data_IF_922694683940
#
_entry.id   IF_922694683940
#
_cell.length_a   1.000
_cell.length_b   1.000
_cell.length_c   1.000
_cell.angle_alpha   90.00
_cell.angle_beta   90.00
_cell.angle_gamma   90.00
#
_symmetry.space_group_name_H-M   'P 1'
#
loop_
_entity.id
_entity.type
_entity.pdbx_description
1 polymer ?
#
# COMPACT_ATOMS: atom_id res chain seq x y z
N UNK A 1 1.53 -40.12 27.29
CA UNK A 1 1.18 -38.58 26.92
C UNK A 1 2.65 -37.90 26.45
N UNK A 2 3.98 -38.41 25.86
CA UNK A 2 4.90 -37.83 25.61
C UNK A 2 4.59 -37.92 23.78
N UNK A 3 4.13 -38.30 22.99
CA UNK A 3 4.01 -38.50 21.86
C UNK A 3 3.07 -37.33 20.98
N UNK A 4 2.60 -36.76 21.65
CA UNK A 4 2.10 -35.58 21.13
C UNK A 4 3.27 -34.13 21.20
N UNK A 5 4.30 -33.98 21.82
CA UNK A 5 5.45 -33.48 21.68
C UNK A 5 5.80 -33.60 20.45
N UNK A 6 6.53 -34.73 19.74
CA UNK A 6 7.40 -35.08 18.81
C UNK A 6 6.52 -35.08 17.43
N UNK A 7 4.89 -35.15 16.95
CA UNK A 7 4.37 -34.59 16.19
C UNK A 7 4.29 -33.31 15.67
N UNK A 8 4.28 -32.56 16.51
CA UNK A 8 4.28 -30.81 16.65
C UNK A 8 5.29 -30.26 16.06
N UNK A 9 6.49 -30.71 17.07
CA UNK A 9 7.88 -30.29 16.48
C UNK A 9 7.58 -29.25 14.87
N UNK A 10 8.24 -30.76 14.00
CA UNK A 10 7.98 -30.48 12.56
C UNK A 10 6.95 -29.45 11.87
N UNK A 11 5.96 -29.33 12.67
CA UNK A 11 5.19 -27.81 12.13
C UNK A 11 5.16 -26.88 12.26
N UNK A 12 5.93 -26.19 13.89
CA UNK A 12 6.66 -25.00 13.64
C UNK A 12 7.72 -24.94 13.22
N UNK A 13 8.76 -26.30 12.75
CA UNK A 13 9.95 -25.52 12.12
C UNK A 13 9.54 -25.69 10.43
N UNK A 14 8.23 -25.63 9.99
CA UNK A 14 8.23 -25.69 8.95
C UNK A 14 7.47 -24.06 8.32
N UNK A 15 6.23 -23.63 9.33
CA UNK A 15 6.00 -22.71 9.77
C UNK A 15 7.02 -21.28 10.11
N UNK A 16 8.26 -21.74 10.39
CA UNK A 16 9.84 -20.62 10.11
C UNK A 16 9.93 -20.88 9.38
N UNK A 17 10.54 -22.10 8.60
CA UNK A 17 11.24 -21.68 7.10
C UNK A 17 10.26 -21.30 6.13
N UNK A 18 9.39 -21.46 6.54
CA UNK A 18 8.79 -20.79 4.78
C UNK A 18 7.89 -19.25 5.56
N UNK A 19 8.36 -18.70 7.06
CA UNK A 19 8.56 -17.20 7.26
C UNK A 19 9.85 -16.55 6.81
N UNK A 20 11.01 -17.90 7.08
CA UNK A 20 12.53 -17.01 6.91
C UNK A 20 12.29 -16.89 4.87
N UNK A 21 11.42 -17.88 4.34
CA UNK A 21 11.25 -17.60 2.86
C UNK A 21 10.53 -16.30 2.54
N UNK A 22 9.63 -16.52 3.04
CA UNK A 22 8.89 -14.86 2.90
C UNK A 22 9.77 -13.22 3.18
N UNK A 23 10.41 -13.65 4.28
CA UNK A 23 10.92 -12.51 4.54
C UNK A 23 12.30 -12.28 3.91
N UNK A 24 12.67 -13.09 3.10
CA UNK A 24 13.68 -12.61 2.45
C UNK A 24 13.32 -12.18 0.79
N UNK A 25 11.62 -12.89 0.50
CA UNK A 25 11.42 -12.31 -0.59
C UNK A 25 11.01 -10.65 -0.17
N UNK A 26 10.32 -10.43 0.77
CA UNK A 26 10.07 -9.19 1.10
C UNK A 26 11.39 -8.27 1.31
N UNK A 27 12.01 -8.75 1.96
CA UNK A 27 13.50 -7.84 1.92
C UNK A 27 13.96 -7.06 0.34
N UNK A 28 14.00 -8.37 -0.76
CA UNK A 28 14.32 -8.45 -1.71
C UNK A 28 12.86 -7.29 -2.41
N UNK A 29 12.03 -6.95 -1.89
CA UNK A 29 10.43 -6.59 -2.26
C UNK A 29 11.05 -4.86 -2.01
N UNK A 30 10.96 -4.96 -0.79
CA UNK A 30 11.79 -3.57 -0.15
C UNK A 30 12.88 -2.99 -0.73
N UNK A 31 13.72 -3.76 -0.75
CA UNK A 31 15.11 -2.81 -1.81
C UNK A 31 14.34 -2.72 -3.11
N UNK A 32 13.62 -3.27 -4.42
CA UNK A 32 13.31 -2.71 -5.34
C UNK A 32 12.23 -1.78 -5.35
N UNK A 33 11.51 -1.89 -3.98
CA UNK A 33 10.65 -0.08 -3.99
C UNK A 33 11.30 1.25 -3.49
N UNK A 34 12.90 1.01 -2.97
CA UNK A 34 13.76 1.99 -2.83
C UNK A 34 14.35 2.26 -3.79
N UNK A 35 14.70 1.60 -4.58
CA UNK A 35 15.24 1.66 -5.77
C UNK A 35 14.25 2.64 -7.14
N UNK A 36 13.09 2.27 -6.94
CA UNK A 36 11.69 2.83 -7.67
C UNK A 36 11.24 1.61 -8.87
N UNK A 37 12.00 0.73 -8.89
CA UNK A 37 11.69 -0.38 -9.39
C UNK A 37 10.85 -1.26 -9.81
N UNK A 38 9.55 -1.04 -8.92
CA UNK A 38 8.17 -1.43 -9.30
C UNK A 38 8.20 -2.94 -9.95
N UNK A 39 8.58 -2.96 -11.67
CA UNK A 39 8.41 -3.73 -12.05
C UNK A 39 9.39 -5.09 -11.60
N UNK A 40 10.33 -4.60 -10.81
CA UNK A 40 11.10 -5.96 -10.30
C UNK A 40 10.69 -6.53 -9.00
N UNK A 41 9.17 -6.57 -8.62
CA UNK A 41 8.36 -7.17 -7.08
C UNK A 41 8.51 -8.99 -7.65
N UNK A 42 8.99 -9.14 -6.60
CA UNK A 42 8.87 -10.76 -6.61
C UNK A 42 7.43 -11.02 -5.88
N UNK A 43 6.90 -10.11 -5.05
CA UNK A 43 5.25 -10.70 -4.61
C UNK A 43 4.47 -10.82 -5.75
N UNK A 44 4.47 -10.16 -7.31
CA UNK A 44 4.01 -10.56 -8.60
C UNK A 44 4.02 -12.31 -8.98
N UNK A 45 5.01 -12.88 -8.50
CA UNK A 45 5.38 -14.41 -8.98
C UNK A 45 4.19 -15.08 -8.52
N UNK A 46 3.74 -15.75 -9.02
CA UNK A 46 2.89 -17.22 -8.85
C UNK A 46 3.30 -18.35 -7.98
N UNK A 47 4.76 -18.26 -7.71
CA UNK A 47 5.51 -19.01 -6.72
C UNK A 47 5.35 -18.28 -5.22
N UNK A 48 5.39 -17.03 -5.12
CA UNK A 48 5.54 -16.89 -3.81
C UNK A 48 4.27 -16.52 -3.45
N UNK A 49 2.91 -15.68 -4.27
CA UNK A 49 1.64 -16.07 -4.19
C UNK A 49 1.10 -17.49 -3.45
N UNK A 50 1.58 -19.07 -4.44
CA UNK A 50 1.93 -19.82 -3.75
C UNK A 50 2.15 -19.61 -2.09
N UNK A 51 3.26 -20.26 -1.55
CA UNK A 51 3.76 -19.74 -0.53
C UNK A 51 3.36 -18.91 0.44
N UNK A 52 2.59 -17.75 0.01
CA UNK A 52 1.72 -16.84 0.88
C UNK A 52 0.41 -17.40 1.31
N UNK A 53 0.05 -17.78 0.23
CA UNK A 53 -1.40 -18.70 0.42
C UNK A 53 -0.90 -20.07 1.53
N UNK A 54 -0.10 -21.03 1.39
CA UNK A 54 0.27 -22.51 1.91
C UNK A 54 0.70 -21.47 3.85
N UNK A 55 1.79 -20.37 3.93
CA UNK A 55 1.73 -20.24 5.23
C UNK A 55 0.68 -19.18 5.99
N UNK A 56 -0.44 -18.85 5.06
CA UNK A 56 -1.32 -18.39 5.63
C UNK A 56 -2.66 -19.55 5.69
N UNK A 57 -3.02 -20.20 5.40
CA UNK A 57 -3.46 -21.86 5.24
C UNK A 57 -2.79 -22.47 6.64
N UNK A 58 -1.54 -22.23 6.99
CA UNK A 58 -0.90 -23.71 7.84
C UNK A 58 -0.80 -22.58 9.33
N UNK A 59 -0.87 -20.91 9.32
CA UNK A 59 -0.93 -20.80 10.77
C UNK A 59 -1.95 -20.01 10.80
N UNK A 60 -2.91 -20.28 10.26
CA UNK A 60 -5.18 -19.67 10.81
C UNK A 60 -5.18 -21.13 11.16
N UNK A 61 -4.55 -21.95 10.96
CA UNK A 61 -4.85 -23.48 11.95
C UNK A 61 -3.77 -24.55 12.94
N UNK A 62 -3.05 -23.22 13.24
CA UNK A 62 -2.13 -23.38 14.34
C UNK A 62 -2.37 -22.91 15.36
N UNK A 63 -2.42 -23.99 16.46
CA UNK A 63 -2.75 -23.85 17.82
C UNK A 63 -1.62 -23.12 18.70
N UNK A 64 -1.95 -22.05 19.32
CA UNK A 64 -1.09 -21.40 20.36
C UNK A 64 -0.51 -21.94 21.50
N UNK A 65 -1.76 -23.51 21.88
CA UNK A 65 -0.99 -24.67 22.66
C UNK A 65 0.08 -25.17 22.34
N UNK A 66 0.39 -25.22 21.04
CA UNK A 66 1.10 -26.51 20.45
C UNK A 66 2.37 -25.36 21.02
N UNK A 67 2.80 -23.95 20.30
CA UNK A 67 3.67 -23.22 20.67
C UNK A 67 4.17 -23.23 22.00
N UNK A 68 3.23 -23.01 23.25
CA UNK A 68 3.74 -23.27 24.10
C UNK A 68 4.34 -24.78 24.83
N UNK A 69 3.80 -25.61 24.37
CA UNK A 69 4.36 -27.21 24.76
C UNK A 69 5.68 -27.57 23.79
N UNK A 70 5.71 -26.41 23.29
CA UNK A 70 7.36 -27.36 22.45
C UNK A 70 8.36 -26.23 22.95
N UNK A 71 9.69 -26.91 23.11
CA UNK A 71 11.25 -26.67 23.35
C UNK A 71 11.40 -25.13 23.37
N UNK A 72 12.02 -24.70 24.80
CA UNK A 72 12.16 -23.13 24.75
C UNK A 72 12.77 -22.99 23.93
N UNK A 73 14.32 -23.77 23.09
CA UNK A 73 14.35 -23.13 22.12
C UNK A 73 13.72 -22.49 20.89
N UNK A 74 13.05 -23.42 20.82
CA UNK A 74 12.05 -23.45 18.96
C UNK A 74 11.00 -22.76 19.61
N UNK A 75 10.17 -22.21 20.68
CA UNK A 75 9.68 -21.17 21.21
C UNK A 75 10.20 -19.93 20.44
N UNK A 76 11.31 -19.97 21.16
CA UNK A 76 11.84 -18.43 20.87
C UNK A 76 12.27 -18.30 19.91
N UNK A 77 12.96 -18.99 19.18
CA UNK A 77 13.08 -18.75 17.81
C UNK A 77 11.63 -18.21 16.85
N UNK A 78 10.83 -19.04 17.09
CA UNK A 78 10.03 -18.79 16.53
C UNK A 78 8.69 -17.62 16.78
N UNK A 79 8.70 -16.74 17.87
CA UNK A 79 8.61 -15.76 18.06
C UNK A 79 9.60 -14.77 18.14
N UNK A 80 10.76 -14.73 17.77
CA UNK A 80 11.55 -13.95 16.86
C UNK A 80 11.28 -13.66 15.62
N UNK A 81 11.53 -15.07 14.89
CA UNK A 81 11.21 -14.62 13.23
C UNK A 81 9.46 -14.61 13.14
N UNK A 82 8.53 -14.36 13.32
CA UNK A 82 7.46 -14.03 13.87
C UNK A 82 7.18 -12.37 13.81
N UNK A 83 7.62 -11.93 14.87
CA UNK A 83 8.18 -10.88 15.06
C UNK A 83 8.64 -9.71 13.92
N UNK A 84 10.19 -10.28 13.50
CA UNK A 84 10.80 -9.93 12.26
C UNK A 84 9.79 -9.58 11.43
N UNK A 85 8.79 -10.96 10.67
CA UNK A 85 7.78 -11.43 9.63
C UNK A 85 7.00 -9.90 9.84
N UNK A 86 6.40 -9.68 11.17
CA UNK A 86 5.70 -8.37 11.15
C UNK A 86 5.84 -7.01 10.70
N UNK A 87 7.24 -7.38 11.05
CA UNK A 87 7.84 -5.66 10.96
C UNK A 87 8.22 -5.81 9.80
N UNK A 88 8.55 -6.28 9.24
CA UNK A 88 9.00 -6.28 7.65
C UNK A 88 7.74 -6.29 6.89
N UNK A 89 6.48 -6.55 6.83
CA UNK A 89 5.51 -6.93 6.49
C UNK A 89 4.87 -5.39 6.51
N UNK A 90 4.57 -4.58 7.86
CA UNK A 90 4.23 -2.98 8.21
C UNK A 90 5.33 -2.41 7.15
N UNK A 91 6.77 -2.62 7.00
CA UNK A 91 7.27 -1.92 6.28
C UNK A 91 7.41 -1.83 4.77
N UNK A 92 7.34 -3.05 4.66
CA UNK A 92 6.72 -3.35 2.97
C UNK A 92 5.42 -2.57 2.30
N UNK A 93 4.10 -2.25 3.33
CA UNK A 93 2.55 -2.38 3.16
C UNK A 93 3.23 -0.48 3.34
N UNK A 94 3.98 0.44 4.02
CA UNK A 94 4.00 1.55 4.10
C UNK A 94 4.74 1.86 2.74
N UNK A 95 5.88 1.34 2.13
CA UNK A 95 6.70 1.63 1.06
C UNK A 95 5.07 2.08 -0.18
N UNK A 96 4.26 0.66 -0.18
CA UNK A 96 3.57 0.80 -1.14
C UNK A 96 2.99 1.51 -1.34
N UNK A 97 1.94 2.18 -0.13
CA UNK A 97 1.24 2.96 0.28
C UNK A 97 1.79 4.56 -0.61
N UNK A 98 3.04 4.42 0.12
CA UNK A 98 3.77 5.84 -0.56
C UNK A 98 4.22 5.87 -1.89
N UNK A 99 4.10 4.53 -2.68
CA UNK A 99 4.24 4.48 -4.12
C UNK A 99 3.02 4.68 -5.05
N UNK A 100 1.88 4.23 -4.08
CA UNK A 100 0.46 4.34 -4.82
C UNK A 100 0.51 5.89 -4.80
N UNK A 101 0.21 6.80 -3.86
CA UNK A 101 0.10 7.52 -3.37
C UNK A 101 0.52 8.74 -4.89
N UNK A 102 2.15 8.62 -4.39
CA UNK A 102 3.01 9.36 -5.41
C UNK A 102 2.55 9.49 -6.37
N UNK A 103 2.15 7.49 -7.47
CA UNK A 103 2.03 8.02 -8.61
C UNK A 103 0.20 8.55 -8.90
N UNK A 104 -0.67 8.10 -7.91
CA UNK A 104 -2.11 8.77 -8.30
C UNK A 104 -1.70 10.29 -8.23
N UNK A 105 -0.64 11.12 -7.27
CA UNK A 105 -0.53 12.61 -7.31
C UNK A 105 0.13 12.92 -8.76
N UNK A 106 0.84 12.35 -9.28
CA UNK A 106 1.71 12.43 -10.86
C UNK A 106 0.42 12.24 -11.64
N UNK A 107 -0.35 11.36 -11.72
CA UNK A 107 -1.73 11.34 -12.59
C UNK A 107 -2.33 12.39 -12.87
N UNK A 108 -3.03 13.13 -11.22
CA UNK A 108 -3.95 14.08 -10.50
C UNK A 108 -3.17 15.45 -11.49
N UNK A 109 -1.83 15.24 -11.26
CA UNK A 109 -1.34 16.11 -11.46
C UNK A 109 -1.38 16.74 -13.34
N UNK A 110 -0.79 15.69 -13.69
CA UNK A 110 -1.16 16.13 -15.77
C UNK A 110 -2.47 16.19 -16.08
N UNK A 111 -3.39 14.99 -15.45
CA UNK A 111 -5.42 15.52 -15.70
C UNK A 111 -5.50 17.12 -15.39
N UNK A 112 -5.13 17.71 -13.95
CA UNK A 112 -5.56 18.85 -13.78
C UNK A 112 -4.95 19.86 -14.85
N UNK A 113 -3.54 19.51 -15.36
CA UNK A 113 -2.20 20.36 -16.03
C UNK A 113 -3.41 20.27 -17.78
N UNK A 114 -3.24 18.91 -18.24
CA UNK A 114 -4.53 18.67 -19.52
C UNK A 114 -6.03 19.48 -19.67
N UNK A 115 -6.37 19.95 -18.54
CA UNK A 115 -7.78 20.17 -17.86
C UNK A 115 -7.47 21.93 -18.25
N UNK A 116 -6.38 22.30 -17.69
CA UNK A 116 -6.04 23.57 -17.84
C UNK A 116 -5.58 24.06 -19.01
N UNK A 117 -4.90 23.24 -19.98
CA UNK A 117 -4.93 24.28 -21.49
C UNK A 117 -5.82 23.48 -22.21
N UNK A 118 -6.88 22.92 -22.35
CA UNK A 118 -8.12 22.54 -22.76
C UNK A 118 -9.05 23.41 -22.38
N UNK A 119 -8.76 24.30 -21.37
CA UNK A 119 -10.18 25.31 -20.73
C UNK A 119 -10.33 26.45 -21.49
N UNK A 120 -11.29 26.75 -22.14
CA UNK A 120 -11.24 27.54 -23.35
C UNK A 120 -11.00 29.25 -22.74
N UNK A 121 -10.09 29.63 -23.58
CA UNK A 121 -9.80 31.10 -23.16
C UNK A 121 -10.93 31.86 -22.35
N UNK A 122 -11.04 32.49 -21.45
CA UNK A 122 -12.30 33.22 -21.24
C UNK A 122 -11.87 34.19 -21.69
N UNK A 123 -12.26 34.77 -22.92
CA UNK A 123 -12.10 36.12 -23.32
C UNK A 123 -13.24 37.20 -22.56
N UNK A 124 -12.42 37.97 -21.83
CA UNK A 124 -13.35 39.24 -21.05
C UNK A 124 -14.10 40.20 -22.38
N UNK A 125 -14.37 39.53 -23.06
CA UNK A 125 -15.12 40.28 -23.72
C UNK A 125 -16.58 40.42 -24.39
N UNK A 126 -17.50 41.70 -24.55
CA UNK A 126 -18.66 41.39 -24.58
C UNK A 126 -19.74 40.79 -25.04
N UNK A 127 -20.40 40.04 -24.02
CA UNK A 127 -21.30 38.76 -25.16
C UNK A 127 -21.92 39.11 -26.54
N UNK A 128 -22.02 38.39 -27.20
CA UNK A 128 -22.11 38.69 -28.85
C UNK A 128 -23.90 39.38 -28.40
N UNK A 129 -24.43 39.63 -28.46
CA UNK A 129 -25.71 39.82 -28.45
C UNK A 129 -26.01 41.11 -26.96
N UNK A 130 -25.14 40.82 -26.24
CA UNK A 130 -25.11 42.03 -24.96
C UNK A 130 -25.43 43.65 -24.95
N UNK A 131 -26.32 44.02 -25.50
CA UNK A 131 -26.64 45.40 -26.13
C UNK A 131 -26.57 46.17 -24.45
N UNK A 132 -25.55 47.30 -24.22
CA UNK A 132 -25.41 47.86 -23.23
C UNK A 132 -26.73 48.42 -23.02
N UNK A 133 -27.73 48.14 -21.22
CA UNK A 133 -28.89 48.90 -21.09
C UNK A 133 -28.81 51.04 -21.61
N UNK A 134 -29.01 51.41 -22.11
CA UNK A 134 -29.12 52.90 -22.27
C UNK A 134 -29.06 53.46 -21.22
N UNK A 135 -27.89 54.11 -20.38
CA UNK A 135 -27.70 55.26 -19.41
C UNK A 135 -29.06 55.94 -19.42
N UNK A 136 -29.91 55.77 -18.54
CA UNK A 136 -31.11 56.69 -18.75
C UNK A 136 -30.62 57.80 -17.72
N UNK A 137 -31.24 59.34 -17.96
CA UNK A 137 -30.50 60.28 -17.59
C UNK A 137 -30.18 60.14 -16.09
N UNK A 138 -29.28 60.36 -15.76
CA UNK A 138 -28.69 60.26 -14.05
C UNK A 138 -29.34 61.67 -13.17
N UNK A 139 -30.73 62.01 -13.10
CA UNK A 139 -31.29 63.10 -12.72
C UNK A 139 -30.81 63.51 -10.93
N UNK A 140 -29.49 64.24 -11.36
CA UNK A 140 -28.57 65.08 -9.95
C UNK A 140 -29.78 66.19 -9.51
N UNK A 141 -30.21 65.98 -8.37
CA UNK A 141 -31.18 66.14 -7.53
C UNK A 141 -29.85 67.31 -7.10
N UNK A 142 -30.56 68.67 -7.68
CA UNK A 142 -29.14 70.07 -6.87
C UNK A 142 -29.93 70.18 -5.26
N UNK A 143 -29.55 70.01 -4.40
CA UNK A 143 -30.12 70.42 -3.00
C UNK A 143 -29.22 71.84 -3.14
N UNK A 144 -30.44 72.94 -2.55
CA UNK A 144 -29.83 74.83 -2.99
C UNK A 144 -30.64 75.00 -1.17
#
# INVERSE_FOLDING_TARGET
MNDVKIQDEPKIERLIAMAERLIAVLESDIAALKAGDVAALKTGDPEVQKLTAQYGREAQNFDLRIAQAAPVTLRTRFLTITAKFREVLMLHTRLLARVKNASEGMIRAIANEVDRMNAPTRTYGPRPGYKPQSSGAMVFNKVV
#
